data_IF_298644751359
#
_entry.id   IF_298644751359
#
_cell.length_a   1.000
_cell.length_b   1.000
_cell.length_c   1.000
_cell.angle_alpha   90.00
_cell.angle_beta   90.00
_cell.angle_gamma   90.00
#
_symmetry.space_group_name_H-M   'P 1'
#
loop_
_entity.id
_entity.type
_entity.pdbx_description
1 polymer ?
#
# COMPACT_ATOMS: atom_id res chain seq x y z
N UNK A 1 19.69 7.32 -5.85
CA UNK A 1 18.36 6.75 -4.78
C UNK A 1 18.00 7.13 -3.82
N UNK A 2 16.69 7.59 -3.51
CA UNK A 2 16.56 7.92 -1.96
C UNK A 2 16.78 6.98 -1.23
N UNK A 3 17.25 7.65 0.13
CA UNK A 3 17.47 6.71 1.17
C UNK A 3 16.09 6.27 2.09
N UNK A 4 16.16 5.59 2.67
CA UNK A 4 14.73 4.70 3.29
C UNK A 4 14.03 5.88 3.81
N UNK A 5 15.29 6.12 4.80
CA UNK A 5 15.43 7.18 5.98
C UNK A 5 15.35 9.09 5.44
N UNK A 6 15.29 9.26 4.49
CA UNK A 6 14.53 10.56 3.32
C UNK A 6 13.21 10.40 3.16
N UNK A 7 13.04 9.02 3.07
CA UNK A 7 11.22 8.67 2.97
C UNK A 7 10.79 9.21 3.70
N UNK A 8 10.88 8.11 5.40
CA UNK A 8 10.64 8.22 6.87
C UNK A 8 10.28 10.08 7.21
N UNK A 9 11.65 10.75 7.15
CA UNK A 9 11.90 12.25 7.01
C UNK A 9 10.73 12.92 6.80
N UNK A 10 10.61 12.58 5.10
CA UNK A 10 9.36 13.29 4.65
C UNK A 10 8.04 13.00 5.15
N UNK A 11 7.85 11.48 5.42
CA UNK A 11 6.48 11.61 6.56
C UNK A 11 6.71 12.04 7.59
N UNK A 12 7.37 11.92 8.54
CA UNK A 12 7.29 12.83 9.75
C UNK A 12 7.36 14.21 9.16
N UNK A 13 7.85 15.00 8.35
CA UNK A 13 7.88 16.55 8.25
C UNK A 13 6.34 16.85 7.77
N UNK A 14 5.63 15.94 6.60
CA UNK A 14 4.07 15.80 6.54
C UNK A 14 3.15 15.15 7.83
N UNK A 15 3.93 15.69 8.86
CA UNK A 15 2.93 14.99 10.28
C UNK A 15 2.19 14.01 10.10
N UNK A 16 2.97 12.88 9.82
CA UNK A 16 3.01 11.34 10.05
C UNK A 16 1.87 10.68 8.78
N UNK A 17 1.97 11.15 7.86
CA UNK A 17 1.07 10.84 6.88
C UNK A 17 1.92 9.11 6.00
N UNK A 18 0.84 7.98 5.30
CA UNK A 18 2.05 7.18 4.78
C UNK A 18 1.87 7.71 3.53
N UNK A 19 3.33 6.94 3.35
CA UNK A 19 3.79 7.31 1.72
C UNK A 19 4.60 6.38 1.05
N UNK A 20 4.10 6.02 -0.13
CA UNK A 20 4.30 4.92 -0.84
C UNK A 20 4.93 4.85 -1.97
N UNK A 21 6.82 5.25 -1.30
CA UNK A 21 8.18 5.23 -2.58
C UNK A 21 7.93 4.24 -3.46
N UNK A 22 7.32 4.30 -5.11
CA UNK A 22 7.52 3.03 -5.43
C UNK A 22 8.79 3.08 -6.20
N UNK A 23 9.31 1.60 -6.65
CA UNK A 23 10.67 1.44 -6.98
C UNK A 23 10.47 -0.16 -7.48
N UNK A 24 12.14 -0.61 -7.50
CA UNK A 24 11.92 -1.88 -7.67
C UNK A 24 11.28 -3.11 -6.64
N UNK A 25 11.56 -2.18 -5.57
CA UNK A 25 10.86 -2.22 -4.16
C UNK A 25 10.11 -1.55 -3.67
N UNK A 26 8.90 -1.48 -3.02
CA UNK A 26 8.03 -0.43 -2.97
C UNK A 26 8.34 0.03 -1.47
N UNK A 27 9.04 1.09 -1.20
CA UNK A 27 8.92 1.56 0.53
C UNK A 27 7.78 2.21 1.26
N UNK A 28 6.97 1.45 1.61
CA UNK A 28 5.93 2.53 3.06
C UNK A 28 5.96 2.74 3.71
N UNK A 29 5.76 3.83 4.30
CA UNK A 29 6.35 4.07 5.93
C UNK A 29 5.22 5.87 5.92
N UNK A 30 5.10 5.25 7.52
CA UNK A 30 4.34 6.43 8.05
C UNK A 30 5.19 7.70 8.62
N UNK A 31 6.46 7.02 8.66
CA UNK A 31 7.58 8.18 9.24
C UNK A 31 7.64 6.87 10.51
N UNK A 32 7.15 6.05 10.97
CA UNK A 32 7.47 5.81 12.38
C UNK A 32 8.01 4.00 12.22
N UNK A 33 7.45 3.50 11.23
CA UNK A 33 6.61 2.26 10.75
C UNK A 33 6.77 2.17 9.65
N UNK A 34 7.90 1.23 9.07
CA UNK A 34 8.05 1.22 7.33
C UNK A 34 8.25 -0.18 7.56
N UNK A 35 7.43 -0.41 6.20
CA UNK A 35 6.80 -1.78 5.30
C UNK A 35 7.65 -1.90 3.87
N UNK A 36 7.92 -2.54 3.11
CA UNK A 36 8.40 -2.97 1.92
C UNK A 36 7.53 -3.89 1.12
N UNK A 37 7.16 -3.66 -0.29
CA UNK A 37 6.61 -4.62 -1.29
C UNK A 37 7.80 -5.03 -2.03
N UNK A 38 7.83 -6.64 -1.70
CA UNK A 38 9.17 -7.24 -2.29
C UNK A 38 8.36 -7.89 -3.18
N UNK A 39 7.34 -8.00 -3.67
CA UNK A 39 6.69 -9.15 -4.49
C UNK A 39 7.43 -8.75 -6.29
N UNK A 40 7.50 -9.77 -6.94
CA UNK A 40 8.00 -9.67 -8.80
C UNK A 40 6.44 -8.69 -9.31
N UNK A 41 7.35 -7.57 -9.87
CA UNK A 41 6.29 -7.16 -10.62
C UNK A 41 6.52 -7.45 -12.12
N UNK A 42 5.72 -7.11 -13.01
CA UNK A 42 6.16 -7.24 -14.71
C UNK A 42 7.17 -6.34 -15.17
N UNK A 43 7.80 -6.80 -16.61
CA UNK A 43 8.74 -6.34 -17.03
C UNK A 43 8.61 -5.09 -17.71
N UNK A 44 7.49 -4.78 -18.03
CA UNK A 44 6.85 -3.83 -19.00
C UNK A 44 6.49 -2.85 -17.81
N UNK A 45 6.38 -1.62 -18.86
CA UNK A 45 5.86 -0.18 -18.39
C UNK A 45 4.67 0.02 -19.15
N UNK A 46 3.52 0.08 -18.16
CA UNK A 46 2.34 0.72 -18.97
C UNK A 46 1.95 1.73 -18.55
N UNK A 47 1.17 2.80 -19.24
CA UNK A 47 0.47 4.01 -19.09
C UNK A 47 -0.80 3.16 -17.97
N UNK A 48 -0.92 4.35 -16.77
CA UNK A 48 -1.82 3.56 -16.09
C UNK A 48 -1.24 2.79 -14.67
N UNK A 49 -0.49 2.45 -14.79
CA UNK A 49 0.07 1.68 -13.53
C UNK A 49 -0.25 2.37 -12.02
N UNK A 50 -0.23 3.58 -11.92
CA UNK A 50 -0.19 4.82 -10.61
C UNK A 50 -1.73 4.70 -10.34
N UNK A 51 -2.31 4.52 -11.84
CA UNK A 51 -3.96 4.37 -11.35
C UNK A 51 -4.27 3.52 -10.88
N UNK A 52 -3.93 2.38 -11.35
CA UNK A 52 -4.41 0.91 -10.52
C UNK A 52 -3.70 0.73 -9.39
N UNK A 53 -2.73 1.22 -9.07
CA UNK A 53 -2.29 1.23 -7.74
C UNK A 53 -3.06 2.20 -6.70
N UNK A 54 -2.82 3.62 -6.68
CA UNK A 54 -4.09 4.36 -6.05
C UNK A 54 -5.56 4.08 -5.90
N UNK A 55 -5.68 3.57 -7.12
CA UNK A 55 -7.45 2.78 -6.79
C UNK A 55 -7.43 1.56 -6.11
N UNK A 56 -6.26 0.84 -5.99
CA UNK A 56 -6.43 -0.24 -4.85
C UNK A 56 -6.28 0.11 -3.68
N UNK A 57 -5.08 0.93 -3.19
CA UNK A 57 -4.82 1.47 -2.23
C UNK A 57 -5.84 2.28 -1.91
N UNK A 58 -6.79 3.43 -2.29
CA UNK A 58 -8.17 3.76 -1.86
C UNK A 58 -9.00 2.78 -1.27
N UNK A 59 -9.26 1.26 -2.30
CA UNK A 59 -10.09 -0.10 -1.93
C UNK A 59 -10.40 -0.60 -1.03
N UNK A 60 -8.92 -0.47 -0.63
CA UNK A 60 -8.17 -1.25 0.70
C UNK A 60 -8.23 -0.11 2.03
N UNK A 61 -8.21 0.76 1.86
CA UNK A 61 -8.88 1.62 2.85
C UNK A 61 -9.50 2.04 3.19
N UNK A 62 -10.39 2.17 2.19
CA UNK A 62 -11.86 2.15 2.02
C UNK A 62 -12.79 0.82 3.28
N UNK A 63 -12.36 0.13 2.94
CA UNK A 63 -13.06 -1.03 3.75
C UNK A 63 -12.22 -1.53 5.19
N UNK A 64 -11.31 -1.02 5.48
CA UNK A 64 -10.89 -1.04 6.50
C UNK A 64 -11.46 0.06 7.57
N UNK A 65 -11.45 1.23 6.79
CA UNK A 65 -12.21 2.44 7.60
C UNK A 65 -13.96 2.18 7.96
N UNK A 66 -14.37 1.01 6.61
CA UNK A 66 -16.24 0.65 6.87
C UNK A 66 -15.88 -0.31 7.86
N UNK A 67 -14.61 -1.46 8.01
CA UNK A 67 -14.50 -1.70 9.69
C UNK A 67 -14.31 -1.50 10.79
N UNK A 68 -13.74 -0.39 10.94
CA UNK A 68 -13.15 0.71 12.27
C UNK A 68 -14.46 0.82 12.74
N UNK A 69 -15.55 1.58 11.43
CA UNK A 69 -16.65 1.87 12.02
C UNK A 69 -17.80 0.96 12.16
N UNK A 70 -17.86 -0.33 12.28
CA UNK A 70 -18.41 -1.28 12.44
C UNK A 70 -19.69 -1.55 11.04
N UNK A 71 -19.46 -1.06 10.22
CA UNK A 71 -20.35 -0.83 9.36
C UNK A 71 -20.75 -2.38 8.15
N UNK A 72 -19.82 -3.35 8.74
CA UNK A 72 -20.44 -4.33 8.12
C UNK A 72 -20.92 -5.60 9.11
N UNK A 73 -21.23 -6.64 8.53
CA UNK A 73 -21.78 -7.75 9.40
C UNK A 73 -20.76 -8.63 9.65
N UNK A 74 -20.51 -8.42 10.86
CA UNK A 74 -19.50 -9.13 11.36
C UNK A 74 -20.22 -10.49 11.74
N UNK A 75 -19.37 -11.95 11.29
CA UNK A 75 -19.96 -13.37 11.93
C UNK A 75 -18.79 -14.01 12.88
N UNK A 76 -17.52 -13.15 13.01
CA UNK A 76 -16.22 -13.63 13.50
C UNK A 76 -15.99 -12.39 14.24
N UNK A 77 -15.14 -12.67 15.57
CA UNK A 77 -14.63 -12.09 16.48
C UNK A 77 -13.12 -11.66 15.32
N UNK A 78 -12.61 -10.11 14.64
CA UNK A 78 -11.56 -9.92 13.98
C UNK A 78 -10.22 -9.11 15.17
N UNK A 79 -9.42 -8.85 14.97
CA UNK A 79 -8.66 -8.22 15.70
C UNK A 79 -9.29 -6.80 14.88
N UNK A 80 -9.27 -5.95 16.04
CA UNK A 80 -9.16 -4.96 15.45
C UNK A 80 -7.93 -3.78 14.94
N UNK A 81 -7.85 -3.28 13.82
CA UNK A 81 -6.18 -2.93 13.53
C UNK A 81 -6.42 -1.16 13.46
N UNK A 82 -5.38 -0.98 14.42
CA UNK A 82 -5.47 0.22 14.69
C UNK A 82 -5.31 1.44 13.25
N UNK A 83 -5.63 2.63 14.07
CA UNK A 83 -5.79 3.86 12.72
C UNK A 83 -4.38 4.49 12.38
N UNK A 84 -3.36 3.81 13.11
CA UNK A 84 -1.62 3.61 12.38
C UNK A 84 -1.14 3.09 11.15
N UNK A 85 -1.63 1.66 11.46
CA UNK A 85 -1.46 0.49 11.22
C UNK A 85 -2.68 -0.01 9.52
N UNK A 86 -3.37 0.75 9.49
CA UNK A 86 -4.59 -0.05 8.52
C UNK A 86 -4.07 1.44 7.26
N UNK A 87 -3.58 2.36 6.57
CA UNK A 87 -3.00 2.48 6.21
C UNK A 87 -1.69 2.13 5.34
N UNK A 88 -1.27 1.87 6.43
CA UNK A 88 0.07 1.18 5.47
C UNK A 88 -0.28 -0.10 5.47
N UNK A 89 -1.41 -0.99 5.78
CA UNK A 89 -1.70 -1.89 5.32
C UNK A 89 -2.44 -2.40 4.10
N UNK A 90 -3.09 -0.94 3.83
CA UNK A 90 -3.77 -0.78 2.49
C UNK A 90 -2.99 -0.59 1.79
N UNK A 91 -1.64 0.45 1.60
CA UNK A 91 -0.85 0.96 1.39
C UNK A 91 -0.06 -0.52 0.30
N UNK A 92 0.67 -1.26 1.38
CA UNK A 92 0.64 -2.57 0.80
C UNK A 92 0.01 -3.56 0.09
N UNK A 93 -1.00 -3.91 0.37
CA UNK A 93 -2.07 -4.53 -0.28
C UNK A 93 -1.78 -3.96 -1.49
N UNK A 94 -2.24 -3.09 -1.74
CA UNK A 94 -2.30 -2.18 -3.19
C UNK A 94 -0.91 -2.20 -4.22
N UNK A 95 0.07 -2.42 -3.28
CA UNK A 95 1.45 -2.33 -3.98
C UNK A 95 1.38 -3.63 -4.76
N UNK A 96 1.35 -4.73 -3.50
CA UNK A 96 1.43 -6.10 -4.04
C UNK A 96 -0.01 -6.87 -4.84
N UNK A 97 -0.73 -6.47 -4.80
CA UNK A 97 -1.99 -6.57 -6.02
C UNK A 97 -1.33 -6.13 -7.36
N UNK A 98 -0.80 -4.71 -7.34
CA UNK A 98 -0.80 -4.09 -8.56
C UNK A 98 0.62 -4.80 -9.05
N UNK A 99 1.06 -5.22 -8.28
CA UNK A 99 2.79 -5.56 -9.04
C UNK A 99 2.58 -7.09 -9.42
N UNK A 100 2.01 -8.03 -8.58
CA UNK A 100 1.32 -8.98 -9.04
C UNK A 100 0.51 -9.40 -10.34
N UNK A 101 -0.59 -8.47 -10.63
CA UNK A 101 -1.33 -8.32 -11.84
C UNK A 101 -0.20 -8.01 -12.85
N UNK A 102 0.13 -7.11 -13.10
CA UNK A 102 1.40 -6.65 -13.68
C UNK A 102 2.44 -7.83 -14.32
N UNK A 103 2.83 -8.34 -12.89
CA UNK A 103 3.84 -9.80 -13.24
C UNK A 103 2.82 -11.04 -13.92
N UNK A 104 1.80 -11.18 -13.55
CA UNK A 104 1.23 -11.88 -14.49
C UNK A 104 0.91 -11.82 -15.74
N UNK A 105 0.24 -10.72 -15.73
CA UNK A 105 0.14 -10.06 -17.59
C UNK A 105 1.35 -10.08 -18.15
N UNK A 106 2.54 -10.30 -17.72
CA UNK A 106 3.51 -10.00 -18.42
C UNK A 106 3.92 -11.16 -18.94
N UNK A 107 3.79 -12.10 -17.85
CA UNK A 107 4.24 -13.84 -17.88
C UNK A 107 3.26 -14.22 -19.03
N UNK A 108 2.00 -13.89 -19.31
CA UNK A 108 1.09 -14.03 -20.49
C UNK A 108 1.11 -13.55 -21.42
N UNK A 109 2.09 -12.48 -22.02
CA UNK A 109 1.69 -11.51 -22.84
C UNK A 109 3.10 -11.00 -23.13
#
# INVERSE_FOLDING_TARGET
KPIVENVEKVAKELNGVTIVLKGKQDIITNGISTIYCNQTGGLKRCGGQGDVLSGAIATFLGWGICKSQKRWIENRSEQEISSEELPLLAAYSGCKVTRTASHLTFEKH
#
